data_IF_830014175639
#
_entry.id   IF_830014175639
#
_cell.length_a   1.000
_cell.length_b   1.000
_cell.length_c   1.000
_cell.angle_alpha   90.00
_cell.angle_beta   90.00
_cell.angle_gamma   90.00
#
_symmetry.space_group_name_H-M   'P 1'
#
loop_
_entity.id
_entity.type
_entity.pdbx_description
1 polymer ?
#
# COMPACT_ATOMS: atom_id res chain seq x y z
N UNK A 1 6.11 26.49 -17.77
CA UNK A 1 7.56 26.92 -18.13
C UNK A 1 8.14 25.56 -18.44
N UNK A 2 8.74 25.07 -17.51
CA UNK A 2 9.51 23.52 -17.66
C UNK A 2 8.94 22.44 -18.71
N UNK A 3 8.15 22.38 -19.09
CA UNK A 3 7.32 21.59 -20.57
C UNK A 3 7.67 22.29 -21.84
N UNK A 4 7.74 23.60 -21.66
CA UNK A 4 7.90 24.63 -23.03
C UNK A 4 9.63 24.04 -22.94
N UNK A 5 10.21 24.94 -22.09
CA UNK A 5 11.68 24.46 -21.97
C UNK A 5 12.00 22.94 -22.69
N UNK A 6 11.76 21.79 -21.88
CA UNK A 6 11.53 20.50 -22.45
C UNK A 6 11.48 20.39 -23.96
N UNK A 7 10.64 20.86 -24.65
CA UNK A 7 10.02 20.65 -25.50
C UNK A 7 10.93 21.21 -26.86
N UNK A 8 11.78 22.42 -26.08
CA UNK A 8 12.34 23.25 -26.89
C UNK A 8 14.21 22.61 -27.36
N UNK A 9 14.08 21.97 -26.51
CA UNK A 9 15.34 20.87 -25.90
C UNK A 9 16.33 21.43 -24.37
N UNK A 10 15.95 22.52 -24.35
CA UNK A 10 16.54 23.18 -23.33
C UNK A 10 16.24 22.69 -21.70
N UNK A 11 17.22 21.22 -21.93
CA UNK A 11 17.10 20.45 -20.80
C UNK A 11 17.97 21.41 -19.31
N UNK A 12 19.10 21.85 -19.68
CA UNK A 12 19.42 22.63 -18.62
C UNK A 12 19.04 23.46 -17.58
N UNK A 13 18.24 23.95 -18.56
CA UNK A 13 17.39 25.09 -17.72
C UNK A 13 16.06 24.49 -17.52
N UNK A 14 15.50 23.49 -17.51
CA UNK A 14 14.57 23.01 -17.33
C UNK A 14 15.01 22.36 -15.76
N UNK A 15 16.30 21.99 -16.11
CA UNK A 15 16.73 21.59 -14.31
C UNK A 15 16.79 22.17 -13.60
N UNK A 16 17.72 23.60 -14.37
CA UNK A 16 18.17 24.43 -12.98
C UNK A 16 16.53 25.05 -12.54
N UNK A 17 15.83 25.31 -13.19
CA UNK A 17 14.34 26.01 -12.50
C UNK A 17 13.60 24.76 -11.67
N UNK A 18 13.66 23.38 -12.12
CA UNK A 18 13.40 22.71 -10.84
C UNK A 18 14.39 22.40 -9.84
N UNK A 19 15.70 22.57 -9.38
CA UNK A 19 16.30 22.88 -8.72
C UNK A 19 15.99 23.73 -8.06
N UNK A 20 15.81 25.17 -8.65
CA UNK A 20 15.64 26.71 -7.56
C UNK A 20 13.91 26.52 -7.19
N UNK A 21 13.08 25.67 -8.07
CA UNK A 21 11.80 25.60 -7.37
C UNK A 21 12.05 24.73 -5.87
N UNK A 22 12.40 23.47 -5.97
CA UNK A 22 12.99 22.97 -4.55
C UNK A 22 13.02 23.78 -3.83
N UNK A 23 14.48 24.30 -3.84
CA UNK A 23 15.01 25.08 -2.79
C UNK A 23 14.01 26.31 -2.29
N UNK A 24 13.30 27.01 -3.08
CA UNK A 24 12.02 27.96 -2.40
C UNK A 24 11.23 27.63 -1.97
N UNK A 25 10.10 26.43 -2.50
CA UNK A 25 8.89 25.92 -2.43
C UNK A 25 8.58 24.47 -1.46
N UNK A 26 9.97 24.27 -1.12
CA UNK A 26 10.57 23.12 0.05
C UNK A 26 9.32 21.81 0.00
N UNK A 27 8.33 21.25 0.67
CA UNK A 27 7.35 20.44 0.56
C UNK A 27 6.24 20.72 0.21
N UNK A 28 6.19 21.62 -1.23
CA UNK A 28 4.99 21.86 -1.58
C UNK A 28 4.50 20.92 -2.80
N UNK A 29 3.27 20.00 -2.45
CA UNK A 29 3.19 18.78 -3.31
C UNK A 29 3.41 19.17 -4.79
N UNK A 30 3.17 20.63 -5.41
CA UNK A 30 3.02 21.00 -6.48
C UNK A 30 4.97 20.52 -7.42
N UNK A 31 5.65 20.72 -6.53
CA UNK A 31 6.61 20.12 -6.64
C UNK A 31 7.29 19.05 -7.51
N UNK A 32 6.12 18.35 -7.11
CA UNK A 32 6.17 16.55 -7.36
C UNK A 32 6.45 16.41 -9.07
N UNK A 33 6.34 16.96 -9.92
CA UNK A 33 6.26 16.47 -11.46
C UNK A 33 7.55 17.30 -11.58
N UNK A 34 8.30 18.63 -10.70
CA UNK A 34 9.56 18.93 -10.94
C UNK A 34 11.22 17.88 -10.54
N UNK A 35 10.34 17.40 -9.30
CA UNK A 35 10.94 16.50 -8.47
C UNK A 35 11.46 15.40 -9.50
N UNK A 36 10.39 14.63 -10.17
CA UNK A 36 9.86 13.58 -10.97
C UNK A 36 11.30 14.05 -12.22
N UNK A 37 11.11 15.04 -12.64
CA UNK A 37 12.22 15.32 -13.72
C UNK A 37 13.68 15.61 -12.66
N UNK A 38 13.95 15.82 -11.75
CA UNK A 38 15.27 16.16 -10.79
C UNK A 38 15.64 14.54 -11.10
N UNK A 39 14.74 13.58 -10.87
CA UNK A 39 15.21 12.01 -10.31
C UNK A 39 15.57 11.32 -12.11
N UNK A 40 14.76 11.59 -13.10
CA UNK A 40 14.68 10.83 -14.09
C UNK A 40 16.24 11.32 -15.26
N UNK A 41 16.53 12.42 -14.47
CA UNK A 41 17.66 13.04 -15.25
C UNK A 41 19.44 13.08 -14.64
N UNK A 42 18.94 13.18 -13.24
CA UNK A 42 20.31 13.64 -12.17
C UNK A 42 20.44 12.61 -11.12
N UNK A 43 19.30 11.92 -10.41
CA UNK A 43 18.83 11.13 -9.84
C UNK A 43 19.92 11.36 -8.23
N UNK A 44 20.14 12.48 -8.03
CA UNK A 44 21.18 12.63 -6.56
C UNK A 44 20.03 12.04 -5.24
N UNK A 45 21.33 11.68 -4.54
CA UNK A 45 20.84 11.92 -3.02
C UNK A 45 19.56 13.08 -2.95
N UNK A 46 20.01 14.12 -2.69
CA UNK A 46 18.73 14.71 -2.57
C UNK A 46 17.45 15.32 -3.48
N UNK A 47 17.39 14.42 -4.87
CA UNK A 47 16.71 14.54 -5.56
C UNK A 47 15.42 13.62 -5.28
N UNK A 48 16.15 12.55 -4.42
CA UNK A 48 15.27 11.25 -4.09
C UNK A 48 15.10 11.61 -2.54
N UNK A 49 15.74 12.59 -2.15
CA UNK A 49 15.28 12.62 -1.01
C UNK A 49 13.93 13.80 -0.88
N UNK A 50 14.19 14.51 -1.75
CA UNK A 50 12.99 15.36 -1.87
C UNK A 50 12.01 15.09 -1.92
N UNK A 51 11.72 13.99 -3.26
CA UNK A 51 10.93 13.41 -3.82
C UNK A 51 10.35 12.21 -3.00
N UNK A 52 10.75 11.61 -1.88
CA UNK A 52 10.66 10.52 -0.95
C UNK A 52 9.80 11.79 -0.17
N UNK A 53 10.61 13.03 0.32
CA UNK A 53 9.88 13.52 1.24
C UNK A 53 8.05 13.71 1.16
N UNK A 54 8.17 14.14 -0.37
CA UNK A 54 6.61 14.44 -0.51
C UNK A 54 5.51 13.58 -1.07
N UNK A 55 5.98 12.39 -1.60
CA UNK A 55 5.63 10.83 -1.67
C UNK A 55 6.31 9.65 -1.64
N UNK A 56 6.31 9.62 -0.17
CA UNK A 56 7.19 8.44 0.07
C UNK A 56 6.87 6.91 -0.50
N UNK A 57 7.90 5.96 -1.17
CA UNK A 57 7.83 5.44 -1.99
C UNK A 57 9.46 4.62 -1.89
N UNK A 58 9.14 3.11 -2.31
CA UNK A 58 10.26 2.28 -2.53
C UNK A 58 11.46 2.31 -3.07
N UNK A 59 10.76 2.75 -4.97
CA UNK A 59 11.91 3.16 -5.00
C UNK A 59 12.83 3.88 -4.56
N UNK A 60 12.59 5.25 -4.37
CA UNK A 60 13.64 6.35 -3.97
C UNK A 60 14.54 5.66 -2.54
N UNK A 61 13.26 4.98 -1.63
CA UNK A 61 13.79 4.54 -0.63
C UNK A 61 15.45 3.44 -0.82
N UNK A 62 15.09 2.85 -2.13
CA UNK A 62 16.28 1.70 -2.14
C UNK A 62 17.34 2.33 -3.09
N UNK A 63 16.70 3.55 -4.04
CA UNK A 63 17.95 4.51 -4.81
C UNK A 63 18.65 4.94 -3.66
N UNK A 64 17.95 6.15 -2.34
CA UNK A 64 19.00 6.07 -1.12
C UNK A 64 19.90 4.75 -0.65
N UNK A 65 19.36 4.18 -0.25
CA UNK A 65 20.25 3.45 0.36
C UNK A 65 21.45 2.75 -0.61
N UNK A 66 21.02 3.01 -1.99
CA UNK A 66 22.37 2.09 -2.82
C UNK A 66 23.67 3.56 -2.86
N UNK A 67 22.76 5.07 -2.65
CA UNK A 67 23.84 6.00 -2.78
C UNK A 67 24.19 6.61 -1.77
N UNK A 68 23.78 6.50 -0.60
CA UNK A 68 24.20 6.51 0.48
C UNK A 68 24.85 5.41 1.27
N UNK A 69 25.02 5.06 0.73
CA UNK A 69 26.06 3.36 1.44
C UNK A 69 26.25 3.30 3.04
N UNK A 70 27.00 3.69 3.47
CA UNK A 70 27.78 3.51 4.72
C UNK A 70 26.55 4.77 5.40
N UNK A 71 25.98 6.14 4.98
CA UNK A 71 25.88 7.07 5.85
C UNK A 71 24.41 7.03 5.52
N UNK A 72 23.51 5.65 4.97
CA UNK A 72 22.13 5.11 5.21
C UNK A 72 21.56 5.01 6.63
N UNK A 73 22.31 4.52 7.31
CA UNK A 73 21.55 3.92 9.07
C UNK A 73 21.07 5.40 9.15
N UNK A 74 22.10 6.42 9.19
CA UNK A 74 21.69 7.71 9.91
C UNK A 74 20.77 8.28 9.99
N UNK A 75 20.31 8.37 8.04
CA UNK A 75 19.36 9.03 7.44
C UNK A 75 17.78 8.41 7.70
N UNK A 76 18.27 6.58 7.54
CA UNK A 76 16.74 5.96 7.76
C UNK A 76 16.12 6.55 8.49
N UNK A 77 16.47 6.40 9.93
CA UNK A 77 15.40 6.88 10.97
C UNK A 77 14.78 7.94 10.96
N UNK A 78 15.15 9.33 10.42
CA UNK A 78 14.35 10.34 9.87
C UNK A 78 13.59 10.15 8.39
N UNK A 79 14.00 9.27 7.79
CA UNK A 79 13.51 8.95 6.28
C UNK A 79 11.71 8.58 7.06
N UNK A 80 12.18 7.33 7.93
CA UNK A 80 10.74 6.32 8.09
C UNK A 80 9.87 7.18 9.09
N UNK A 81 10.42 8.30 9.90
CA UNK A 81 9.22 9.08 10.58
C UNK A 81 7.97 9.67 9.79
N UNK A 82 8.65 9.87 8.52
CA UNK A 82 7.73 10.72 7.38
C UNK A 82 6.66 9.60 6.92
N UNK A 83 6.35 8.65 7.26
CA UNK A 83 6.15 7.79 6.30
C UNK A 83 4.91 7.37 6.95
N UNK A 84 3.90 7.27 6.66
CA UNK A 84 2.46 7.07 7.31
C UNK A 84 1.86 6.28 7.05
N UNK A 85 2.37 5.55 5.44
CA UNK A 85 1.51 4.32 5.13
C UNK A 85 2.31 2.99 5.48
N UNK A 86 1.24 2.11 5.86
CA UNK A 86 1.53 0.99 6.70
C UNK A 86 1.96 0.27 5.79
N UNK A 87 1.52 0.25 4.82
CA UNK A 87 1.81 -0.89 3.41
C UNK A 87 3.15 -0.52 3.23
N UNK A 88 3.86 0.42 2.62
CA UNK A 88 4.89 0.81 2.60
C UNK A 88 5.94 0.46 3.62
N UNK A 89 5.87 1.00 5.20
CA UNK A 89 6.53 0.35 5.70
C UNK A 89 6.91 -0.92 5.92
N UNK A 90 5.69 -1.63 5.88
CA UNK A 90 5.70 -3.33 5.59
C UNK A 90 6.83 -3.74 4.67
N UNK A 91 6.72 -3.45 3.55
CA UNK A 91 7.48 -3.86 2.06
C UNK A 91 9.15 -3.20 2.79
N UNK A 92 9.74 -2.20 3.12
CA UNK A 92 11.00 -2.05 3.76
C UNK A 92 11.41 -2.63 4.82
N UNK A 93 10.27 -2.82 5.65
CA UNK A 93 10.93 -3.88 7.14
C UNK A 93 10.84 -5.18 6.63
N UNK A 94 10.04 -5.91 5.72
CA UNK A 94 10.57 -6.88 4.76
C UNK A 94 11.67 -7.10 4.10
N UNK A 95 11.95 -5.95 3.40
CA UNK A 95 13.41 -6.21 2.55
C UNK A 95 14.09 -6.09 3.13
N UNK A 96 14.53 -5.38 4.83
CA UNK A 96 16.04 -5.12 5.50
C UNK A 96 15.90 -6.07 6.77
N UNK A 97 14.53 -7.18 6.63
CA UNK A 97 14.37 -8.07 7.72
C UNK A 97 14.54 -7.68 8.84
N UNK A 98 13.91 -6.40 8.85
CA UNK A 98 13.99 -5.69 10.76
C UNK A 98 12.52 -6.18 10.98
N UNK A 99 12.71 -7.65 11.51
CA UNK A 99 11.47 -8.86 11.98
C UNK A 99 10.38 -7.40 13.25
N UNK A 100 11.50 -6.44 13.96
CA UNK A 100 10.83 -6.49 15.52
C UNK A 100 10.00 -5.13 15.03
N UNK A 101 10.58 -4.48 13.73
CA UNK A 101 9.90 -2.97 13.43
C UNK A 101 8.51 -3.67 13.04
N UNK A 102 8.55 -4.77 12.12
CA UNK A 102 7.31 -5.14 11.31
C UNK A 102 6.56 -5.78 12.39
N UNK A 103 6.83 -6.80 13.72
CA UNK A 103 5.86 -6.43 14.37
C UNK A 103 5.08 -5.99 15.14
N UNK A 104 6.00 -4.72 15.92
CA UNK A 104 4.98 -3.63 16.17
C UNK A 104 4.30 -2.66 15.52
N UNK A 105 4.84 -2.49 13.86
CA UNK A 105 4.18 -2.28 12.96
C UNK A 105 2.52 -3.00 12.71
N UNK A 106 2.69 -4.58 13.32
CA UNK A 106 1.64 -5.17 12.35
C UNK A 106 0.46 -5.15 13.91
N UNK A 107 0.89 -5.09 15.48
CA UNK A 107 0.50 -4.72 16.37
C UNK A 107 -0.38 -3.34 16.75
N UNK A 108 0.20 -2.15 16.14
CA UNK A 108 -0.44 -1.22 15.98
C UNK A 108 -0.87 -0.27 15.34
N UNK A 109 -1.26 -1.22 13.31
CA UNK A 109 -1.85 -0.92 12.57
C UNK A 109 -3.07 -0.38 12.54
N UNK A 110 -3.61 0.27 11.98
CA UNK A 110 -5.28 0.80 12.25
C UNK A 110 -6.07 -0.23 10.92
N UNK A 111 -7.00 -0.62 11.41
CA UNK A 111 -7.73 -1.79 10.57
C UNK A 111 -7.95 -1.18 9.43
N UNK A 112 -8.07 0.28 8.57
CA UNK A 112 -8.00 0.69 7.63
C UNK A 112 -6.90 0.71 6.60
N UNK A 113 -6.05 -0.16 7.05
CA UNK A 113 -4.37 0.09 6.77
C UNK A 113 -4.50 -2.09 6.27
N UNK A 114 -5.36 -3.00 7.15
CA UNK A 114 -5.48 -4.20 6.83
C UNK A 114 -5.35 -4.63 5.35
N UNK A 115 -6.17 -4.14 4.42
CA UNK A 115 -5.95 -4.08 3.24
C UNK A 115 -4.58 -4.71 2.59
N UNK A 116 -4.48 -3.36 2.32
CA UNK A 116 -2.68 -2.36 2.18
C UNK A 116 -2.15 -3.57 2.53
N UNK A 117 -1.93 -3.45 3.49
CA UNK A 117 -0.58 -4.40 4.56
C UNK A 117 -0.64 -5.92 4.10
N UNK A 118 -1.68 -6.41 4.06
CA UNK A 118 -2.15 -7.78 3.58
C UNK A 118 -1.74 -7.70 2.62
N UNK A 119 -2.05 -7.59 1.66
CA UNK A 119 -1.03 -7.02 0.29
C UNK A 119 0.15 -6.87 0.34
N UNK A 120 1.15 -6.12 1.15
CA UNK A 120 2.06 -5.67 1.02
C UNK A 120 3.19 -7.38 1.97
N UNK A 121 2.23 -7.99 2.24
CA UNK A 121 2.50 -9.45 3.49
C UNK A 121 2.59 -10.76 2.47
N UNK A 122 1.86 -10.64 1.29
CA UNK A 122 1.54 -11.98 0.45
C UNK A 122 2.40 -12.75 0.06
N UNK A 123 3.63 -12.07 -0.48
CA UNK A 123 4.74 -13.03 -0.66
C UNK A 123 5.91 -13.20 0.40
N UNK A 124 6.26 -13.03 1.55
CA UNK A 124 6.45 -13.26 2.52
C UNK A 124 6.22 -13.70 3.80
N UNK A 125 5.18 -13.13 4.25
CA UNK A 125 4.23 -13.57 5.35
C UNK A 125 3.07 -14.24 5.06
N UNK A 126 2.61 -15.22 4.11
CA UNK A 126 1.22 -15.21 3.72
C UNK A 126 -0.10 -15.69 4.91
N UNK A 127 0.81 -16.27 5.77
CA UNK A 127 -0.20 -16.18 7.13
C UNK A 127 -0.69 -15.28 7.60
N UNK A 128 0.38 -14.24 8.08
CA UNK A 128 0.27 -12.78 8.35
C UNK A 128 -0.86 -11.95 7.53
N UNK A 129 -0.89 -12.11 6.04
CA UNK A 129 -1.55 -11.88 5.45
C UNK A 129 -3.23 -12.39 5.24
N UNK A 130 -3.37 -13.55 5.24
CA UNK A 130 -4.58 -14.32 5.75
C UNK A 130 -5.11 -13.40 6.69
N UNK A 131 -4.45 -13.63 7.88
CA UNK A 131 -4.94 -13.01 9.27
C UNK A 131 -5.50 -11.39 8.77
N UNK A 132 -4.86 -10.82 8.12
CA UNK A 132 -5.35 -9.30 7.91
C UNK A 132 -6.52 -9.25 6.88
N UNK A 133 -6.83 -10.31 5.88
CA UNK A 133 -7.91 -10.13 4.89
C UNK A 133 -9.34 -10.50 5.57
N UNK A 134 -9.15 -11.89 6.80
CA UNK A 134 -10.14 -11.87 7.58
C UNK A 134 -10.69 -11.08 8.02
N UNK A 135 -9.98 -10.54 8.84
CA UNK A 135 -10.47 -9.27 10.07
C UNK A 135 -10.45 -8.41 9.01
N UNK A 136 -10.22 -7.80 8.08
CA UNK A 136 -10.25 -7.02 7.12
C UNK A 136 -12.14 -7.25 6.44
N UNK A 137 -12.51 -8.23 5.97
CA UNK A 137 -13.22 -8.90 5.27
C UNK A 137 -14.51 -8.76 6.47
N UNK A 138 -14.67 -9.36 8.04
CA UNK A 138 -15.11 -9.15 8.59
C UNK A 138 -15.58 -7.83 8.72
N UNK A 139 -14.99 -6.81 9.56
CA UNK A 139 -14.80 -5.13 9.66
C UNK A 139 -16.01 -4.67 8.79
N UNK A 140 -15.46 -4.84 7.17
CA UNK A 140 -16.23 -4.15 6.58
C UNK A 140 -17.50 -5.00 6.43
N UNK A 141 -17.95 -6.11 6.40
CA UNK A 141 -19.10 -6.75 6.00
C UNK A 141 -19.76 -6.35 7.55
N UNK A 142 -19.08 -5.91 8.83
CA UNK A 142 -19.89 -5.29 9.73
C UNK A 142 -20.50 -4.19 9.81
N UNK A 143 -19.76 -3.21 8.84
CA UNK A 143 -20.37 -1.66 8.32
C UNK A 143 -21.62 -1.66 7.89
N UNK A 144 -22.23 -2.68 7.24
CA UNK A 144 -23.60 -2.67 6.86
C UNK A 144 -24.11 -2.05 5.77
N UNK A 145 -23.32 -1.84 4.63
CA UNK A 145 -23.73 -0.86 3.64
C UNK A 145 -23.09 -2.09 2.19
N UNK A 146 -23.85 -1.49 1.56
CA UNK A 146 -23.69 -2.47 -0.45
C UNK A 146 -22.15 -2.44 -0.17
N UNK A 147 -22.11 -1.01 -0.55
CA UNK A 147 -20.07 -0.57 -0.41
C UNK A 147 -19.61 -1.98 0.38
N UNK A 148 -19.29 -1.70 1.38
CA UNK A 148 -18.79 -2.18 2.54
C UNK A 148 -18.79 -4.30 2.22
N UNK A 149 -20.07 -4.73 1.78
CA UNK A 149 -20.07 -5.76 1.57
C UNK A 149 -19.15 -6.02 0.38
N UNK A 150 -19.35 -5.53 -0.82
CA UNK A 150 -18.57 -5.68 -1.85
C UNK A 150 -17.07 -5.46 -1.25
N UNK A 151 -16.68 -4.86 -0.43
CA UNK A 151 -15.13 -4.67 -0.24
C UNK A 151 -14.76 -5.84 0.64
N UNK A 152 -15.76 -6.42 1.55
CA UNK A 152 -15.56 -7.70 2.17
C UNK A 152 -15.27 -8.94 0.86
N UNK A 153 -16.28 -8.87 0.33
CA UNK A 153 -16.08 -9.87 -0.72
C UNK A 153 -14.50 -10.18 -1.59
N UNK A 154 -14.26 -8.99 -1.95
CA UNK A 154 -12.72 -8.46 -2.42
C UNK A 154 -11.72 -8.91 -1.85
N UNK A 155 -11.71 -8.26 -0.66
CA UNK A 155 -11.17 -8.74 0.50
C UNK A 155 -10.52 -11.01 0.17
N UNK A 156 -11.70 -11.28 0.63
CA UNK A 156 -12.12 -12.83 0.40
C UNK A 156 -11.73 -13.09 -0.70
N UNK A 157 -11.73 -12.49 -1.96
CA UNK A 157 -11.43 -13.67 -3.03
C UNK A 157 -9.90 -13.17 -3.32
N UNK A 158 -9.42 -11.72 -2.50
CA UNK A 158 -7.63 -12.35 -2.71
C UNK A 158 -7.13 -13.52 -1.74
N UNK A 159 -7.96 -13.21 -0.27
CA UNK A 159 -7.55 -14.69 0.27
C UNK A 159 -7.45 -15.76 -0.19
N UNK A 160 -8.49 -16.02 -1.39
CA UNK A 160 -8.91 -17.18 -1.86
C UNK A 160 -7.32 -17.42 -2.98
N UNK A 161 -6.90 -16.70 -2.91
CA UNK A 161 -5.90 -16.66 -4.20
C UNK A 161 -4.50 -17.74 -3.08
N UNK A 162 -4.45 -17.32 -1.87
CA UNK A 162 -3.74 -17.96 -0.66
C UNK A 162 -4.40 -19.07 -0.47
N UNK A 163 -5.65 -18.98 -0.32
CA UNK A 163 -6.04 -20.34 0.64
C UNK A 163 -7.83 -20.31 -0.05
N UNK A 164 -8.30 -20.62 -1.27
CA UNK A 164 -9.23 -21.12 -1.38
C UNK A 164 -10.60 -22.16 -0.80
N UNK A 165 -9.61 -22.49 0.39
CA UNK A 165 -10.20 -23.15 1.18
C UNK A 165 -11.44 -22.67 2.21
N UNK A 166 -10.13 -21.84 2.90
CA UNK A 166 -10.01 -20.53 3.91
C UNK A 166 -11.35 -19.55 3.81
N UNK A 167 -11.05 -18.86 2.44
CA UNK A 167 -11.80 -17.91 2.00
C UNK A 167 -13.20 -18.46 1.79
N UNK A 168 -13.27 -19.39 1.48
CA UNK A 168 -14.77 -20.47 1.15
C UNK A 168 -15.20 -20.72 2.76
N UNK A 169 -14.68 -20.84 3.71
CA UNK A 169 -15.25 -20.96 4.81
C UNK A 169 -15.41 -19.90 5.42
N UNK A 170 -14.37 -18.72 5.25
CA UNK A 170 -14.89 -17.53 6.07
C UNK A 170 -16.19 -16.70 5.09
N UNK A 171 -16.28 -17.03 4.22
CA UNK A 171 -17.43 -16.20 3.59
C UNK A 171 -18.79 -17.02 3.83
N UNK A 172 -19.06 -18.47 3.67
CA UNK A 172 -19.94 -18.95 4.62
C UNK A 172 -20.12 -18.81 6.03
N UNK A 173 -19.33 -18.53 6.86
CA UNK A 173 -18.90 -17.58 8.27
C UNK A 173 -19.88 -16.29 8.16
N UNK A 174 -19.02 -15.77 7.62
CA UNK A 174 -19.97 -14.51 7.34
C UNK A 174 -21.40 -14.52 6.55
N UNK A 175 -22.00 -14.93 5.85
CA UNK A 175 -23.37 -15.13 5.68
C UNK A 175 -23.81 -15.97 6.52
N UNK A 176 -23.82 -16.51 7.44
CA UNK A 176 -24.13 -17.15 8.49
C UNK A 176 -24.38 -16.28 9.65
N UNK A 177 -23.66 -15.49 9.88
CA UNK A 177 -23.68 -14.32 10.74
C UNK A 177 -24.22 -13.53 10.88
N UNK A 178 -24.65 -12.47 9.27
CA UNK A 178 -25.38 -12.24 9.16
C UNK A 178 -26.23 -12.87 8.01
N UNK A 179 -27.89 -13.51 8.70
CA UNK A 179 -28.72 -14.14 7.33
C UNK A 179 -29.87 -13.14 7.04
N UNK A 180 -29.78 -12.05 7.63
CA UNK A 180 -30.86 -11.21 6.94
C UNK A 180 -29.92 -10.08 5.74
N UNK A 181 -28.95 -10.10 5.60
CA UNK A 181 -28.39 -9.09 5.12
C UNK A 181 -28.29 -9.90 3.28
N UNK A 182 -29.50 -9.70 2.55
CA UNK A 182 -29.25 -10.48 1.05
C UNK A 182 -28.03 -9.44 0.38
N UNK A 183 -28.05 -8.47 0.58
CA UNK A 183 -27.36 -7.77 -0.32
C UNK A 183 -25.67 -8.60 -0.28
N UNK A 184 -24.87 -8.71 0.84
CA UNK A 184 -24.22 -9.42 1.57
C UNK A 184 -24.04 -11.06 0.77
N UNK A 185 -24.63 -11.54 0.69
CA UNK A 185 -24.96 -12.92 0.11
C UNK A 185 -24.53 -12.96 -0.86
N UNK A 186 -25.34 -12.02 -1.95
CA UNK A 186 -25.12 -11.32 -3.60
C UNK A 186 -23.80 -11.28 -3.79
N UNK A 187 -23.05 -10.23 -3.04
CA UNK A 187 -21.62 -9.84 -3.10
C UNK A 187 -20.92 -11.08 -2.73
N UNK A 188 -21.47 -11.85 -2.08
CA UNK A 188 -20.18 -13.18 -1.19
C UNK A 188 -20.65 -14.32 -2.21
N UNK A 189 -21.69 -14.72 -3.08
CA UNK A 189 -21.82 -15.53 -4.47
C UNK A 189 -20.92 -16.10 -4.61
N UNK A 190 -19.75 -15.85 -5.61
CA UNK A 190 -18.93 -16.46 -6.30
C UNK A 190 -18.04 -17.04 -5.45
N UNK A 191 -18.16 -17.06 -3.95
CA UNK A 191 -16.99 -17.78 -3.28
C UNK A 191 -17.73 -18.56 -2.53
N UNK A 192 -19.75 -18.39 -3.09
CA UNK A 192 -20.51 -19.50 -2.02
C UNK A 192 -20.73 -20.70 -3.26
N UNK A 193 -20.59 -20.06 -4.56
CA UNK A 193 -21.43 -21.18 -5.55
C UNK A 193 -20.18 -22.44 -5.69
N UNK A 194 -19.21 -22.71 -5.10
CA UNK A 194 -18.69 -23.93 -5.51
C UNK A 194 -18.37 -25.09 -4.27
N UNK A 195 -19.49 -25.00 -3.39
CA UNK A 195 -20.22 -26.31 -2.93
C UNK A 195 -21.69 -26.92 -3.34
N UNK A 196 -21.63 -27.67 -4.09
CA UNK A 196 -22.89 -28.26 -4.27
C UNK A 196 -24.04 -28.73 -3.25
N UNK A 197 -24.07 -28.09 -1.93
CA UNK A 197 -24.68 -29.21 -1.09
C UNK A 197 -25.54 -27.90 0.26
N UNK A 198 -25.36 -26.56 -0.37
CA UNK A 198 -26.50 -25.94 0.44
C UNK A 198 -26.95 -24.70 -0.23
N UNK A 199 -28.43 -24.61 -0.45
CA UNK A 199 -29.37 -24.06 -1.05
C UNK A 199 -29.19 -22.44 -0.48
N UNK A 200 -28.79 -21.57 -1.24
CA UNK A 200 -29.04 -19.87 -0.57
C UNK A 200 -30.64 -19.82 0.15
N UNK A 201 -30.79 -19.28 1.16
CA UNK A 201 -32.22 -18.91 1.82
C UNK A 201 -32.89 -18.16 0.80
N UNK A 202 -33.74 -18.78 0.77
CA UNK A 202 -35.16 -17.64 -0.02
C UNK A 202 -35.49 -16.55 0.37
#
# INVERSE_FOLDING_TARGET
>A
LVERLLALGRTEEALKYAEEAREWFGKDPRLLPLLDLLVAHRGSPEDHRARFALRPNLEDYLALKAKLGRAFPEERKALLRGVKDPALLARIYLLEEDWKALDRLLRSAPPEAYPRLAEALEARLPQEAKKLYLEGARREAEKGTRKAYREAAGLLLRLARLDPKGAREAAWALARGFPRRKALWEELGPLLSENPHEPAPK
#
